data_IF_898458230433
#
_entry.id   IF_898458230433
#
_cell.length_a   1.000
_cell.length_b   1.000
_cell.length_c   1.000
_cell.angle_alpha   90.00
_cell.angle_beta   90.00
_cell.angle_gamma   90.00
#
_symmetry.space_group_name_H-M   'P 1'
#
loop_
_entity.id
_entity.type
_entity.pdbx_description
1 polymer ?
#
# COMPACT_ATOMS: atom_id res chain seq x y z
N UNK A 1 13.99 2.53 -9.15
CA UNK A 1 12.92 3.31 -9.00
C UNK A 1 12.75 3.02 -7.96
N UNK A 2 12.16 3.98 -6.86
CA UNK A 2 11.85 3.66 -5.35
C UNK A 2 10.44 3.43 -5.45
N UNK A 3 9.79 2.29 -4.98
CA UNK A 3 8.54 1.57 -4.63
C UNK A 3 7.98 2.14 -3.22
N UNK A 4 7.29 2.63 -2.87
CA UNK A 4 6.23 2.58 -1.53
C UNK A 4 5.29 1.04 -1.61
N UNK A 5 5.00 0.56 -0.89
CA UNK A 5 3.80 -0.20 -0.39
C UNK A 5 3.30 -0.15 0.80
N UNK A 6 1.51 0.03 0.73
CA UNK A 6 1.25 0.33 1.76
C UNK A 6 0.14 -1.46 2.27
N UNK A 7 0.94 -1.68 3.75
CA UNK A 7 0.04 -3.21 4.18
C UNK A 7 -0.24 -3.05 5.37
N UNK A 8 -0.97 -3.89 5.98
CA UNK A 8 -1.68 -3.72 6.65
C UNK A 8 -2.69 -5.07 6.77
N UNK A 9 -3.69 -5.14 5.95
CA UNK A 9 -4.27 -6.22 5.68
C UNK A 9 -4.33 -7.37 4.21
N UNK A 10 -4.41 -8.40 5.07
CA UNK A 10 -3.78 -9.52 4.47
C UNK A 10 -2.65 -9.98 4.29
N UNK A 11 -2.09 -10.47 5.41
CA UNK A 11 -0.27 -11.23 5.49
C UNK A 11 0.11 -12.22 4.13
N UNK A 12 -0.79 -12.79 3.77
CA UNK A 12 -0.38 -13.28 2.72
C UNK A 12 -0.48 -12.79 1.32
N UNK A 13 -1.16 -11.92 1.36
CA UNK A 13 -1.47 -10.95 0.02
C UNK A 13 -0.06 -10.18 0.07
N UNK A 14 -0.03 -9.64 1.32
CA UNK A 14 2.00 -8.82 1.95
C UNK A 14 2.83 -9.61 0.86
N UNK A 15 2.99 -10.51 1.86
CA UNK A 15 4.06 -11.62 1.17
C UNK A 15 3.90 -12.00 -0.18
N UNK A 16 2.59 -12.52 -0.83
CA UNK A 16 3.05 -12.98 -2.25
C UNK A 16 3.20 -11.90 -3.30
N UNK A 17 2.77 -9.93 -2.90
CA UNK A 17 3.32 -9.13 -3.68
C UNK A 17 4.92 -9.03 -3.74
N UNK A 18 5.11 -9.08 -2.13
CA UNK A 18 6.82 -8.94 -1.99
C UNK A 18 7.41 -9.78 -2.26
N UNK A 19 7.31 -10.89 -2.46
CA UNK A 19 7.76 -11.95 -3.35
C UNK A 19 8.29 -11.57 -5.07
N UNK A 20 6.96 -11.43 -5.41
CA UNK A 20 6.74 -11.12 -6.72
C UNK A 20 7.61 -9.95 -7.05
N UNK A 21 7.82 -9.10 -6.48
CA UNK A 21 8.59 -7.66 -6.59
C UNK A 21 9.88 -8.28 -6.53
N UNK A 22 10.69 -9.14 -5.60
CA UNK A 22 11.64 -9.43 -5.78
C UNK A 22 12.17 -10.31 -7.32
N UNK A 23 11.38 -11.19 -7.30
CA UNK A 23 11.71 -11.97 -8.73
C UNK A 23 11.39 -10.93 -9.79
N UNK A 24 10.00 -10.29 -9.67
CA UNK A 24 10.33 -9.66 -10.80
C UNK A 24 10.87 -8.52 -11.19
N UNK A 25 11.97 -7.77 -10.59
CA UNK A 25 12.84 -7.08 -10.56
C UNK A 25 14.04 -7.75 -11.21
N UNK A 26 14.51 -8.64 -10.17
CA UNK A 26 15.80 -9.36 -10.38
C UNK A 26 15.89 -9.83 -12.24
N UNK A 27 14.51 -10.32 -12.08
CA UNK A 27 14.45 -10.85 -14.16
C UNK A 27 14.61 -9.55 -14.68
N UNK A 28 14.11 -8.34 -14.58
CA UNK A 28 14.54 -7.20 -15.07
C UNK A 28 15.81 -6.69 -15.20
N UNK A 29 16.33 -6.87 -14.34
CA UNK A 29 17.99 -6.57 -14.04
C UNK A 29 17.95 -5.37 -13.13
N UNK A 30 17.01 -5.05 -12.37
CA UNK A 30 16.97 -4.06 -11.76
C UNK A 30 17.01 -3.90 -10.11
N UNK A 31 17.67 -3.38 -9.46
CA UNK A 31 17.56 -3.39 -7.74
C UNK A 31 16.00 -3.00 -7.34
N UNK A 32 15.38 -3.49 -6.38
CA UNK A 32 14.31 -3.38 -5.45
C UNK A 32 14.71 -2.44 -4.83
N UNK A 33 13.57 -0.96 -4.78
CA UNK A 33 14.38 0.15 -4.07
C UNK A 33 12.69 -0.03 -3.06
N UNK A 34 12.59 -0.45 -1.82
CA UNK A 34 11.69 -1.06 -1.90
C UNK A 34 10.91 0.07 -0.18
N UNK A 35 10.24 0.63 0.05
CA UNK A 35 9.97 1.15 1.50
C UNK A 35 8.31 0.87 1.83
N UNK A 36 8.29 -0.15 2.51
CA UNK A 36 7.19 -0.22 3.26
C UNK A 36 6.50 0.33 4.05
N UNK A 37 5.32 0.69 4.13
CA UNK A 37 4.82 1.55 5.56
C UNK A 37 2.87 0.53 5.65
N UNK A 38 3.53 0.23 7.26
CA UNK A 38 2.66 -0.62 8.08
C UNK A 38 1.37 -0.02 8.74
N UNK A 39 0.06 -0.49 8.25
CA UNK A 39 -1.06 -0.14 9.14
C UNK A 39 -1.62 -0.54 10.08
N UNK A 40 -1.90 -0.30 11.10
CA UNK A 40 -2.83 -1.30 12.31
C UNK A 40 -3.10 -2.13 11.77
N UNK A 41 -3.33 -3.53 11.61
CA UNK A 41 -4.10 -4.72 11.19
C UNK A 41 -6.10 -4.24 11.71
N UNK A 42 -5.86 -4.71 12.96
CA UNK A 42 -6.84 -4.59 14.01
C UNK A 42 -8.19 -3.31 13.72
N UNK A 43 -6.98 -1.91 13.37
CA UNK A 43 -7.70 -0.47 13.42
C UNK A 43 -8.75 -1.03 11.57
N UNK A 44 -7.49 -1.57 10.48
CA UNK A 44 -8.23 -1.45 8.99
C UNK A 44 -9.43 -2.82 9.08
N UNK A 45 -9.33 -3.42 10.19
CA UNK A 45 -10.24 -4.62 9.82
C UNK A 45 -11.46 -3.96 10.47
N UNK A 46 -11.60 -2.92 11.42
CA UNK A 46 -12.75 -2.41 11.96
C UNK A 46 -13.37 -1.01 11.27
N UNK A 47 -12.47 -0.72 10.47
CA UNK A 47 -12.64 0.39 9.64
C UNK A 47 -13.85 -0.22 8.42
N UNK A 48 -13.42 -1.29 8.35
CA UNK A 48 -13.97 -1.82 6.92
C UNK A 48 -15.67 -2.80 7.63
N UNK A 49 -15.04 -3.27 8.65
CA UNK A 49 -16.92 -3.87 8.88
C UNK A 49 -17.37 -2.65 9.40
N UNK A 50 -17.44 -1.59 9.85
CA UNK A 50 -18.26 -0.65 10.26
C UNK A 50 -18.30 0.40 8.50
N UNK A 51 -17.44 0.25 7.54
CA UNK A 51 -18.00 0.59 6.24
C UNK A 51 -17.19 2.07 6.54
N UNK A 52 -16.45 2.15 7.28
CA UNK A 52 -15.93 3.66 7.65
C UNK A 52 -14.93 3.76 6.20
N UNK A 53 -15.08 4.61 5.42
CA UNK A 53 -14.05 4.91 4.48
C UNK A 53 -13.52 6.00 4.68
N UNK A 54 -13.87 7.13 5.28
CA UNK A 54 -13.44 8.28 5.26
C UNK A 54 -12.26 8.24 6.62
N UNK A 55 -12.41 7.11 7.54
CA UNK A 55 -11.22 7.05 8.51
C UNK A 55 -10.06 5.95 7.77
N UNK A 56 -10.76 5.67 6.93
CA UNK A 56 -9.82 4.37 6.28
C UNK A 56 -8.64 5.21 5.30
N UNK A 57 -9.42 6.34 4.26
CA UNK A 57 -8.54 7.05 3.69
C UNK A 57 -7.76 7.95 4.36
N UNK A 58 -7.86 8.56 5.41
CA UNK A 58 -7.23 9.24 6.42
C UNK A 58 -5.74 8.58 6.95
N UNK A 59 -5.82 7.20 7.30
CA UNK A 59 -4.69 6.51 7.27
C UNK A 59 -3.62 5.90 6.66
N UNK A 60 -4.10 5.56 5.20
CA UNK A 60 -3.82 6.00 4.16
C UNK A 60 -3.32 6.82 3.58
N UNK A 61 -3.99 8.20 3.52
CA UNK A 61 -2.86 9.49 3.21
C UNK A 61 -1.76 9.54 4.04
N UNK A 62 -1.93 9.57 5.08
CA UNK A 62 -0.91 9.20 6.75
C UNK A 62 -0.27 8.55 5.83
N UNK A 63 0.13 7.29 5.54
CA UNK A 63 0.97 6.52 5.14
C UNK A 63 1.56 7.04 4.05
N UNK A 64 0.96 7.22 3.01
CA UNK A 64 1.07 7.57 1.59
C UNK A 64 2.27 9.10 2.00
N UNK A 65 1.92 9.85 2.54
CA UNK A 65 2.74 11.15 3.09
C UNK A 65 3.78 10.78 3.47
N UNK A 66 4.04 9.93 4.38
CA UNK A 66 5.11 9.31 4.88
C UNK A 66 6.06 8.53 3.92
N UNK A 67 5.63 8.08 3.11
CA UNK A 67 6.02 7.29 1.92
C UNK A 67 6.94 8.16 0.56
N UNK A 68 6.12 9.23 0.47
CA UNK A 68 6.46 10.73 -0.41
C UNK A 68 7.83 10.83 0.46
N UNK A 69 7.82 10.81 1.84
CA UNK A 69 8.92 11.98 2.02
C UNK A 69 10.09 11.39 2.74
N UNK A 70 9.78 9.76 1.86
CA UNK A 70 11.18 8.91 1.77
C UNK A 70 11.23 8.85 0.57
N UNK A 71 10.68 9.66 -0.69
CA UNK A 71 11.28 9.44 -1.88
C UNK A 71 10.94 8.57 -2.83
N UNK A 72 9.60 8.10 -2.53
CA UNK A 72 9.06 6.73 -3.75
C UNK A 72 8.30 7.44 -4.43
N UNK A 73 8.62 6.59 -5.26
CA UNK A 73 8.01 7.40 -6.76
C UNK A 73 6.05 6.78 -7.42
N UNK A 74 6.42 5.91 -6.93
CA UNK A 74 4.82 5.05 -7.11
C UNK A 74 4.38 4.31 -5.35
N UNK A 75 3.29 4.13 -5.20
CA UNK A 75 3.03 3.42 -3.99
C UNK A 75 1.67 2.73 -4.60
N UNK A 76 1.88 1.20 -3.85
CA UNK A 76 1.26 -0.09 -4.13
C UNK A 76 0.25 -0.05 -2.68
N UNK A 77 -1.03 -0.20 -2.91
CA UNK A 77 -1.46 -0.68 -1.49
C UNK A 77 -1.74 -2.24 -2.01
N UNK A 78 -1.35 -2.90 -1.10
CA UNK A 78 -1.41 -4.70 -1.49
C UNK A 78 -2.84 -5.58 -0.55
N UNK A 79 -3.10 -4.78 0.06
CA UNK A 79 -4.84 -5.15 0.16
C UNK A 79 -5.92 -5.34 -0.43
N UNK A 80 -6.57 -6.09 -0.33
CA UNK A 80 -8.03 -6.61 -1.00
C UNK A 80 -8.94 -5.22 -0.15
N UNK A 81 -8.54 -5.64 1.18
CA UNK A 81 -9.66 -4.85 1.83
C UNK A 81 -9.02 -3.19 2.27
N UNK A 82 -8.03 -2.85 1.42
CA UNK A 82 -7.96 -1.36 0.92
C UNK A 82 -8.55 -0.52 -0.20
N UNK A 83 -9.18 -1.49 -1.10
CA UNK A 83 -9.91 -1.71 -2.38
C UNK A 83 -10.92 -0.78 -2.00
N UNK A 84 -12.04 -0.69 -1.00
CA UNK A 84 -13.27 -0.61 -0.84
C UNK A 84 -13.08 1.08 -0.71
N UNK A 85 -11.60 2.01 -0.11
CA UNK A 85 -11.90 3.28 -0.35
C UNK A 85 -10.87 3.65 -1.14
N UNK A 86 -9.96 3.00 -2.29
CA UNK A 86 -9.44 3.23 -3.17
C UNK A 86 -9.84 4.55 -4.69
N UNK A 87 -10.99 4.56 -4.69
CA UNK A 87 -11.36 5.43 -5.81
C UNK A 87 -11.06 7.00 -4.81
N UNK A 88 -11.29 7.06 -3.44
CA UNK A 88 -11.44 8.51 -2.78
C UNK A 88 -10.08 8.44 -2.38
N UNK A 89 -9.08 7.59 -2.16
CA UNK A 89 -7.41 7.63 -2.05
C UNK A 89 -7.02 8.20 -3.15
N UNK A 90 -7.09 7.71 -4.20
CA UNK A 90 -6.30 7.63 -5.92
C UNK A 90 -6.87 9.44 -6.28
N UNK A 91 -7.54 10.34 -5.78
CA UNK A 91 -7.61 11.77 -5.69
C UNK A 91 -6.81 12.58 -4.91
N UNK A 92 -6.04 11.91 -4.27
CA UNK A 92 -5.04 12.84 -3.60
C UNK A 92 -3.43 12.48 -4.25
N UNK A 93 -3.55 11.22 -4.07
CA UNK A 93 -1.88 10.07 -4.72
C UNK A 93 -1.70 9.53 -6.06
N UNK A 94 -0.48 9.20 -6.58
CA UNK A 94 -0.64 8.40 -7.21
C UNK A 94 -0.67 6.90 -6.90
N UNK A 95 -1.55 6.11 -7.20
CA UNK A 95 -1.42 4.41 -6.49
C UNK A 95 -1.43 3.58 -7.45
N UNK A 96 -0.57 2.18 -7.18
CA UNK A 96 -0.94 1.37 -8.59
C UNK A 96 -1.54 0.19 -7.51
N UNK A 97 -2.55 -0.14 -7.69
CA UNK A 97 -3.35 -1.48 -6.99
C UNK A 97 -3.54 -2.44 -7.27
N UNK A 98 -3.23 -3.49 -6.65
CA UNK A 98 -3.15 -5.31 -6.75
C UNK A 98 -4.27 -5.87 -6.92
#
# INVERSE_FOLDING_TARGET
>A
MHIGMIVGIGPAATDYYYRYLISAMAKAGHDLNLTMAHADTPTLLRHQAENNQAAQVAIYERLANRLMRCGVETIAVTSIAGHFCIEAFKKGVTVTCD
#
